data_IF_469591419657
#
_entry.id   IF_469591419657
#
_cell.length_a   1.000
_cell.length_b   1.000
_cell.length_c   1.000
_cell.angle_alpha   90.00
_cell.angle_beta   90.00
_cell.angle_gamma   90.00
#
_symmetry.space_group_name_H-M   'P 1'
#
loop_
_entity.id
_entity.type
_entity.pdbx_description
1 polymer ?
#
# COMPACT_ATOMS: atom_id res chain seq x y z
N UNK A 1 11.19 61.66 -20.26
CA UNK A 1 11.92 62.93 -19.44
C UNK A 1 12.96 61.63 -19.20
N UNK A 2 14.13 61.99 -19.97
CA UNK A 2 15.74 61.52 -20.03
C UNK A 2 16.50 62.53 -18.86
N UNK A 3 16.81 61.43 -17.38
CA UNK A 3 17.69 62.06 -16.53
C UNK A 3 18.79 60.59 -16.19
N UNK A 4 19.69 61.51 -15.92
CA UNK A 4 20.97 60.98 -16.63
C UNK A 4 22.32 60.20 -15.70
N UNK A 5 23.46 59.60 -15.90
CA UNK A 5 24.22 58.89 -16.43
C UNK A 5 25.35 59.75 -14.61
N UNK A 6 25.56 58.71 -14.14
CA UNK A 6 26.41 58.88 -12.59
C UNK A 6 27.49 58.38 -13.01
N UNK A 7 28.62 58.66 -13.58
CA UNK A 7 30.08 58.54 -13.35
C UNK A 7 30.44 58.08 -11.64
N UNK A 8 30.81 56.44 -11.57
CA UNK A 8 31.72 56.74 -10.44
C UNK A 8 33.10 56.18 -10.39
N UNK A 9 33.44 56.91 -9.81
CA UNK A 9 35.04 57.51 -9.08
C UNK A 9 35.41 56.09 -8.40
N UNK A 10 36.43 55.07 -9.41
CA UNK A 10 36.71 53.90 -8.62
C UNK A 10 38.03 54.82 -8.09
N UNK A 11 37.37 54.77 -6.70
CA UNK A 11 38.93 54.80 -5.76
C UNK A 11 38.95 53.78 -5.34
N UNK A 12 40.58 53.51 -5.23
CA UNK A 12 41.12 52.07 -4.78
C UNK A 12 41.48 52.30 -3.43
N UNK A 13 40.36 51.88 -2.84
CA UNK A 13 41.14 51.74 -1.36
C UNK A 13 42.25 50.51 -0.83
N UNK A 14 42.87 50.84 -0.29
CA UNK A 14 44.11 49.75 -0.01
C UNK A 14 43.56 49.73 1.18
N UNK A 15 42.66 48.65 2.04
CA UNK A 15 42.22 48.01 3.27
C UNK A 15 43.81 47.47 3.40
N UNK A 16 43.90 48.26 4.47
CA UNK A 16 44.87 47.48 5.75
C UNK A 16 43.82 46.14 6.68
N UNK A 17 44.23 44.81 5.77
CA UNK A 17 43.58 43.78 6.86
C UNK A 17 44.51 44.53 8.25
N UNK A 18 42.86 44.84 9.25
CA UNK A 18 42.93 44.40 11.00
C UNK A 18 42.82 43.27 11.15
N UNK A 19 43.72 42.87 11.95
CA UNK A 19 43.80 41.98 12.72
C UNK A 19 42.21 41.22 13.61
N UNK A 20 41.90 40.22 13.51
CA UNK A 20 40.82 40.19 14.51
C UNK A 20 40.95 40.46 15.83
N UNK A 21 40.24 41.24 16.66
CA UNK A 21 40.95 41.18 18.15
C UNK A 21 40.76 40.07 18.91
N UNK A 22 40.56 38.98 18.21
CA UNK A 22 40.29 37.28 19.17
C UNK A 22 42.12 36.77 18.76
N UNK A 23 43.35 37.30 18.18
CA UNK A 23 44.58 36.61 18.08
C UNK A 23 45.21 36.82 19.67
N UNK A 24 45.88 35.51 20.03
CA UNK A 24 47.06 35.60 21.29
C UNK A 24 48.04 36.80 20.55
N UNK A 25 48.21 37.79 21.47
CA UNK A 25 49.34 39.04 21.76
C UNK A 25 50.41 38.45 21.72
N UNK A 26 51.00 37.08 21.73
CA UNK A 26 52.08 36.83 21.12
C UNK A 26 51.82 35.41 20.26
N UNK A 27 51.86 36.19 19.17
CA UNK A 27 51.47 35.51 18.05
C UNK A 27 52.32 34.25 17.71
N UNK A 28 51.30 32.52 17.15
CA UNK A 28 52.58 31.72 17.09
C UNK A 28 53.54 31.66 15.79
N UNK A 29 54.50 30.91 15.62
CA UNK A 29 55.37 31.22 14.32
C UNK A 29 54.51 31.06 13.09
N UNK A 30 53.29 30.39 13.31
CA UNK A 30 52.42 30.06 11.98
C UNK A 30 51.46 31.31 11.77
N UNK A 31 50.96 32.13 12.47
CA UNK A 31 50.50 33.66 12.60
C UNK A 31 51.75 34.16 11.92
N UNK A 32 52.95 34.31 12.67
CA UNK A 32 53.83 35.21 12.36
C UNK A 32 53.83 35.01 10.72
N UNK A 33 53.91 33.96 10.00
CA UNK A 33 54.23 33.33 8.94
C UNK A 33 53.08 34.20 8.42
N UNK A 34 51.92 33.77 8.40
CA UNK A 34 50.57 34.49 7.49
C UNK A 34 51.01 35.79 7.58
N UNK A 35 51.35 36.61 8.56
CA UNK A 35 51.67 38.25 8.76
C UNK A 35 52.56 38.65 8.16
N UNK A 36 53.48 38.00 7.98
CA UNK A 36 55.09 38.53 7.70
C UNK A 36 54.93 38.21 5.89
N UNK A 37 54.42 37.26 5.29
CA UNK A 37 54.12 37.16 4.14
C UNK A 37 53.47 38.31 3.29
N UNK A 38 53.71 39.24 2.97
CA UNK A 38 53.73 40.48 2.02
C UNK A 38 54.13 39.97 0.57
N UNK A 39 54.27 38.45 0.41
CA UNK A 39 54.58 38.47 -0.82
C UNK A 39 54.04 39.30 -2.12
N UNK A 40 54.69 39.95 -2.93
CA UNK A 40 54.30 41.04 -4.10
C UNK A 40 53.25 39.98 -4.90
N UNK A 41 53.03 39.08 -4.45
CA UNK A 41 52.42 38.18 -5.95
C UNK A 41 50.90 36.91 -4.95
N UNK A 42 50.87 37.26 -3.60
CA UNK A 42 50.34 36.18 -3.15
C UNK A 42 49.53 36.53 -1.72
N UNK A 43 48.63 37.10 -1.27
CA UNK A 43 48.07 37.52 -0.52
C UNK A 43 47.28 36.61 0.79
N UNK A 44 48.18 36.41 1.93
CA UNK A 44 47.51 35.34 2.54
C UNK A 44 46.22 34.56 3.08
N UNK A 45 45.58 36.82 2.73
CA UNK A 45 43.98 36.54 2.94
C UNK A 45 43.26 35.48 2.42
N UNK A 46 43.81 35.63 0.82
CA UNK A 46 43.02 34.95 -0.63
C UNK A 46 43.40 33.19 0.13
N UNK A 47 44.73 32.95 0.23
CA UNK A 47 44.93 31.47 0.81
C UNK A 47 44.55 30.80 1.69
N UNK A 48 44.06 31.55 2.68
CA UNK A 48 43.26 31.28 3.88
C UNK A 48 41.63 31.17 3.70
N UNK A 49 41.24 32.41 2.81
CA UNK A 49 39.39 31.78 2.24
C UNK A 49 39.83 30.89 1.25
N UNK A 50 40.07 30.16 0.58
CA UNK A 50 40.37 29.08 -0.45
C UNK A 50 40.35 27.72 0.40
N UNK A 51 41.51 27.79 1.18
CA UNK A 51 41.28 26.81 2.75
C UNK A 51 40.40 26.65 3.15
N UNK A 52 39.53 27.39 3.41
CA UNK A 52 38.36 27.12 4.42
C UNK A 52 37.04 27.34 3.41
N UNK A 53 37.02 27.45 2.38
CA UNK A 53 36.34 27.28 0.99
C UNK A 53 36.25 25.35 0.94
N UNK A 54 34.70 25.10 1.64
CA UNK A 54 34.31 23.32 1.70
C UNK A 54 33.34 23.75 0.44
N UNK A 55 33.35 22.79 -0.55
CA UNK A 55 32.64 22.54 -2.09
C UNK A 55 31.77 21.38 -1.74
N UNK A 56 30.39 21.64 -1.93
CA UNK A 56 29.04 20.42 -1.59
C UNK A 56 29.06 20.52 -3.38
N UNK A 57 28.96 18.89 -3.34
CA UNK A 57 28.40 18.46 -4.82
C UNK A 57 27.26 17.83 -3.96
N UNK A 58 26.18 18.15 -4.54
CA UNK A 58 24.86 17.73 -4.11
C UNK A 58 24.91 16.21 -4.76
N UNK A 59 24.13 15.12 -3.81
CA UNK A 59 23.91 13.43 -5.00
C UNK A 59 23.33 13.41 -6.06
N UNK A 60 23.55 12.94 -7.21
CA UNK A 60 23.42 13.24 -8.63
C UNK A 60 21.83 12.45 -8.33
N UNK A 61 20.94 13.03 -9.15
CA UNK A 61 19.73 13.46 -9.75
C UNK A 61 19.69 12.06 -10.89
N UNK A 62 18.77 10.99 -10.90
CA UNK A 62 18.89 9.88 -11.74
C UNK A 62 17.61 9.99 -12.11
N UNK A 63 16.88 10.43 -13.63
CA UNK A 63 15.80 10.47 -14.13
C UNK A 63 16.10 9.51 -15.34
N UNK A 64 15.32 8.62 -14.90
CA UNK A 64 15.22 7.56 -15.98
C UNK A 64 13.87 7.67 -16.69
N UNK A 65 13.86 7.71 -17.70
CA UNK A 65 12.61 8.05 -18.98
C UNK A 65 12.44 7.05 -19.77
N UNK A 66 11.62 6.32 -19.51
CA UNK A 66 10.94 5.20 -20.33
C UNK A 66 10.26 5.48 -21.69
N UNK A 67 10.60 5.21 -22.87
CA UNK A 67 9.62 5.43 -23.66
C UNK A 67 9.44 4.42 -24.35
N UNK A 68 8.07 4.38 -24.61
CA UNK A 68 7.21 2.73 -25.45
C UNK A 68 6.80 3.77 -26.31
N UNK A 69 7.30 2.70 -27.86
CA UNK A 69 6.74 3.21 -28.51
C UNK A 69 5.84 2.11 -29.70
N UNK A 70 4.81 2.10 -29.46
CA UNK A 70 3.81 1.07 -30.07
C UNK A 70 3.22 1.78 -31.01
N UNK A 71 3.33 0.53 -32.49
CA UNK A 71 2.53 1.17 -33.23
C UNK A 71 1.56 0.39 -33.42
N UNK A 72 0.20 0.07 -33.43
CA UNK A 72 -1.04 -0.20 -33.83
C UNK A 72 -2.58 0.52 -34.07
N UNK A 73 -2.72 0.52 -34.66
CA UNK A 73 -4.35 1.15 -35.50
C UNK A 73 -5.20 0.38 -34.52
N UNK A 74 -6.11 1.40 -34.18
CA UNK A 74 -7.19 1.65 -32.94
C UNK A 74 -6.65 2.13 -31.61
N UNK A 75 -7.36 2.72 -31.30
CA UNK A 75 -7.11 3.63 -29.92
C UNK A 75 -7.22 3.09 -28.35
N UNK A 76 -6.40 3.93 -27.68
CA UNK A 76 -6.44 4.05 -26.21
C UNK A 76 -6.22 2.82 -24.97
N UNK A 77 -5.69 3.31 -24.00
CA UNK A 77 -4.76 4.22 -23.85
C UNK A 77 -3.23 3.59 -22.71
N UNK A 78 -1.76 4.54 -22.86
CA UNK A 78 -1.19 3.69 -22.04
C UNK A 78 -0.96 4.47 -20.78
N UNK A 79 -1.11 3.32 -19.38
CA UNK A 79 -0.44 4.18 -18.21
C UNK A 79 0.58 3.82 -18.14
N UNK A 80 1.19 5.51 -17.83
CA UNK A 80 2.13 5.58 -17.50
C UNK A 80 2.47 5.19 -15.87
N UNK A 81 3.37 4.05 -15.98
CA UNK A 81 4.08 3.55 -14.44
C UNK A 81 5.38 4.04 -13.82
N UNK A 82 4.87 5.00 -12.56
CA UNK A 82 6.40 5.57 -11.78
C UNK A 82 6.67 4.29 -10.76
N UNK A 83 7.93 3.90 -11.32
CA UNK A 83 8.94 3.14 -10.25
C UNK A 83 10.04 4.00 -10.34
N UNK A 84 10.63 4.82 -9.53
CA UNK A 84 12.51 4.14 -8.90
C UNK A 84 12.33 4.61 -7.48
N UNK A 85 13.70 3.26 -7.14
CA UNK A 85 14.03 3.04 -5.97
C UNK A 85 15.30 4.11 -5.72
N UNK A 86 15.47 5.27 -5.09
CA UNK A 86 16.11 5.83 -4.85
C UNK A 86 17.35 5.29 -4.32
N UNK A 87 18.07 4.78 -4.95
CA UNK A 87 19.33 4.60 -4.64
C UNK A 87 19.85 5.64 -3.73
N UNK A 88 20.39 5.50 -2.55
CA UNK A 88 20.98 6.60 -1.83
C UNK A 88 22.49 6.67 -2.44
N UNK A 89 22.49 8.08 -3.37
CA UNK A 89 24.04 8.28 -3.73
C UNK A 89 24.18 9.41 -2.82
N UNK A 90 25.58 8.89 -1.94
CA UNK A 90 26.11 9.71 -0.75
C UNK A 90 27.06 10.88 -1.63
N UNK A 91 26.57 12.27 -0.98
CA UNK A 91 27.05 13.18 -1.45
C UNK A 91 28.72 13.78 -1.29
N UNK A 92 29.30 13.55 -1.84
CA UNK A 92 30.44 14.13 -1.44
C UNK A 92 30.90 15.55 -1.35
N UNK A 93 31.71 15.63 -0.55
CA UNK A 93 32.25 16.91 0.06
C UNK A 93 33.86 17.15 0.43
N UNK A 94 34.54 18.07 -0.73
CA UNK A 94 35.60 18.44 -0.97
C UNK A 94 35.97 19.42 0.19
N UNK A 95 37.18 19.20 1.02
CA UNK A 95 38.02 20.59 1.67
C UNK A 95 38.71 20.21 1.23
N UNK A 96 39.59 21.40 0.93
CA UNK A 96 40.33 22.27 0.70
C UNK A 96 42.06 21.27 1.59
N UNK A 97 42.61 20.71 1.40
CA UNK A 97 43.53 20.21 2.38
C UNK A 97 45.01 21.02 2.27
N UNK A 98 45.48 21.56 1.14
CA UNK A 98 46.82 21.74 0.73
C UNK A 98 47.42 22.93 1.50
N UNK A 99 47.82 23.02 2.64
CA UNK A 99 48.76 24.14 3.24
C UNK A 99 49.74 24.90 2.85
N UNK A 100 49.46 25.74 2.01
CA UNK A 100 51.00 26.56 1.37
C UNK A 100 52.15 26.37 2.24
N UNK A 101 53.21 26.11 1.30
CA UNK A 101 54.65 25.80 1.75
C UNK A 101 55.38 26.69 2.64
N UNK A 102 55.06 27.98 2.12
CA UNK A 102 55.09 29.10 3.16
C UNK A 102 54.71 29.15 4.71
N UNK A 103 53.10 28.53 4.78
CA UNK A 103 52.51 28.29 6.08
C UNK A 103 52.99 26.74 6.58
N UNK A 104 53.88 25.90 6.28
CA UNK A 104 54.65 25.39 6.64
C UNK A 104 55.28 25.25 8.32
N UNK A 105 55.26 26.55 8.69
CA UNK A 105 55.54 26.51 10.56
C UNK A 105 54.06 26.36 10.98
N UNK A 106 53.06 26.00 10.52
CA UNK A 106 51.90 25.60 10.86
C UNK A 106 51.96 24.41 10.69
N UNK A 107 51.78 23.57 12.07
CA UNK A 107 52.12 22.31 12.40
C UNK A 107 50.75 21.00 12.21
N UNK A 108 50.22 21.73 10.95
CA UNK A 108 49.21 21.02 10.52
C UNK A 108 47.62 21.33 10.71
N UNK A 109 46.83 21.20 9.94
CA UNK A 109 45.58 22.26 9.84
C UNK A 109 44.65 22.49 10.54
N UNK A 110 44.65 22.09 11.86
CA UNK A 110 44.12 23.02 13.50
C UNK A 110 44.88 23.87 13.11
N UNK A 111 46.00 24.22 13.45
CA UNK A 111 47.07 25.18 13.78
C UNK A 111 47.07 26.72 12.14
N UNK A 112 46.88 26.30 11.11
CA UNK A 112 46.60 26.82 9.91
C UNK A 112 45.30 27.46 10.06
N UNK A 113 44.47 26.17 10.34
CA UNK A 113 42.66 27.08 10.16
C UNK A 113 42.81 28.21 11.67
N UNK A 114 43.30 28.12 12.60
CA UNK A 114 43.62 28.54 13.72
C UNK A 114 43.81 30.12 13.43
N UNK A 115 44.81 29.94 12.76
CA UNK A 115 45.69 31.37 12.52
C UNK A 115 44.89 31.81 11.33
N UNK A 116 44.35 31.85 10.17
CA UNK A 116 44.03 32.15 9.18
C UNK A 116 42.43 32.70 9.78
N UNK A 117 41.58 32.09 10.78
CA UNK A 117 40.91 32.80 11.24
C UNK A 117 41.18 33.76 12.09
N UNK A 118 42.25 33.95 12.15
CA UNK A 118 42.54 35.03 13.06
C UNK A 118 42.93 36.67 12.01
N UNK A 119 43.64 36.04 10.71
CA UNK A 119 43.83 37.32 10.08
C UNK A 119 42.23 37.70 9.42
N UNK A 120 41.00 36.71 9.72
CA UNK A 120 39.99 37.53 9.50
C UNK A 120 39.62 36.72 7.97
N UNK A 121 39.99 35.51 7.88
CA UNK A 121 39.39 34.50 6.59
C UNK A 121 37.86 33.88 7.24
N UNK A 122 37.08 33.72 6.78
CA UNK A 122 35.52 33.37 6.49
C UNK A 122 35.83 31.73 6.09
N UNK A 123 35.04 30.82 6.42
CA UNK A 123 34.28 29.90 6.44
C UNK A 123 33.35 29.82 5.28
N UNK A 124 33.61 29.96 4.22
CA UNK A 124 32.48 29.60 2.93
C UNK A 124 32.42 28.31 2.56
N UNK A 125 30.70 28.22 2.31
CA UNK A 125 30.60 26.39 1.70
C UNK A 125 29.86 27.36 0.21
N UNK A 126 30.54 26.50 -0.58
CA UNK A 126 29.60 26.57 -2.42
C UNK A 126 28.83 25.53 -2.32
N UNK A 127 28.11 25.03 -2.64
CA UNK A 127 27.37 24.05 -2.76
C UNK A 127 26.98 24.43 -4.77
N UNK A 128 27.29 23.08 -5.13
CA UNK A 128 27.07 23.25 -6.60
C UNK A 128 25.59 22.89 -6.81
N UNK A 129 25.33 23.00 -8.40
CA UNK A 129 24.49 22.63 -8.98
C UNK A 129 24.02 21.37 -8.89
N UNK A 130 22.95 20.59 -8.59
CA UNK A 130 22.98 18.53 -8.41
C UNK A 130 23.38 18.44 -10.20
N UNK A 131 23.80 17.33 -10.29
CA UNK A 131 24.37 17.01 -11.25
C UNK A 131 23.01 16.23 -11.79
N UNK A 132 22.36 16.25 -12.82
CA UNK A 132 20.86 15.17 -13.64
C UNK A 132 21.73 14.78 -14.51
N UNK A 133 21.46 13.49 -14.06
CA UNK A 133 21.76 11.78 -15.17
C UNK A 133 20.05 12.04 -15.64
N UNK A 134 19.98 12.00 -17.12
CA UNK A 134 18.66 11.44 -17.76
C UNK A 134 19.09 10.75 -18.83
N UNK A 135 18.55 9.24 -18.41
CA UNK A 135 18.74 8.50 -18.92
C UNK A 135 17.68 7.66 -19.52
N UNK A 136 17.65 7.92 -21.46
CA UNK A 136 16.77 6.83 -22.08
C UNK A 136 16.67 5.97 -22.39
N UNK A 137 15.87 5.49 -21.91
CA UNK A 137 15.48 3.71 -22.82
C UNK A 137 14.85 3.60 -23.76
N UNK A 138 15.07 3.42 -25.14
CA UNK A 138 14.67 2.76 -25.66
C UNK A 138 14.20 1.62 -26.37
N UNK A 139 13.53 0.63 -25.76
CA UNK A 139 12.65 -0.92 -25.74
C UNK A 139 12.18 -0.68 -27.10
N UNK A 140 13.09 -1.45 -28.47
CA UNK A 140 12.42 -1.36 -30.06
C UNK A 140 11.74 -3.11 -29.11
N UNK A 141 10.36 -3.26 -29.05
CA UNK A 141 9.69 -4.54 -28.87
C UNK A 141 9.37 -4.57 -30.37
N UNK A 142 9.99 -5.89 -30.72
CA UNK A 142 9.83 -6.74 -31.86
C UNK A 142 8.58 -8.04 -31.52
N UNK A 143 7.41 -7.58 -31.80
CA UNK A 143 6.27 -8.70 -31.12
C UNK A 143 6.38 -9.57 -32.31
N UNK A 144 6.89 -11.00 -32.04
CA UNK A 144 6.75 -12.45 -33.03
C UNK A 144 4.98 -12.31 -32.05
N UNK A 145 3.97 -12.25 -32.91
CA UNK A 145 2.47 -12.77 -31.78
C UNK A 145 2.70 -14.27 -32.12
N UNK A 146 3.00 -14.97 -31.18
CA UNK A 146 2.25 -16.68 -30.80
C UNK A 146 1.45 -16.11 -29.99
N UNK A 147 0.22 -16.13 -30.37
CA UNK A 147 -1.11 -16.36 -29.53
C UNK A 147 -1.01 -16.88 -28.72
N UNK A 148 -0.40 -16.34 -27.31
CA UNK A 148 -0.53 -17.22 -25.77
C UNK A 148 -2.05 -15.92 -24.93
N UNK A 149 -3.15 -16.94 -24.83
CA UNK A 149 -3.78 -16.73 -24.34
C UNK A 149 -3.68 -15.86 -22.77
N UNK A 150 -4.01 -14.64 -22.48
CA UNK A 150 -3.79 -13.72 -21.61
C UNK A 150 -4.63 -14.23 -20.48
N UNK A 151 -4.10 -14.11 -19.56
CA UNK A 151 -4.79 -15.09 -18.36
C UNK A 151 -5.53 -13.58 -17.57
N UNK A 152 -6.79 -14.43 -18.26
CA UNK A 152 -8.42 -13.80 -17.77
C UNK A 152 -8.71 -13.44 -16.27
N UNK A 153 -8.38 -12.64 -14.99
CA UNK A 153 -8.68 -12.31 -14.43
C UNK A 153 -10.08 -11.99 -14.05
N UNK A 154 -11.20 -13.04 -12.89
CA UNK A 154 -12.17 -13.08 -13.50
C UNK A 154 -12.65 -14.31 -12.20
N UNK A 155 -14.52 -13.70 -12.02
CA UNK A 155 -15.37 -14.30 -10.51
C UNK A 155 -15.66 -15.90 -11.51
N UNK A 156 -15.02 -17.27 -11.24
CA UNK A 156 -15.25 -18.35 -11.91
C UNK A 156 -16.65 -18.61 -10.53
N UNK A 157 -17.70 -19.76 -11.50
CA UNK A 157 -18.46 -20.57 -9.74
C UNK A 157 -16.90 -21.46 -9.57
N UNK A 158 -17.57 -21.13 -7.79
CA UNK A 158 -17.14 -22.10 -6.71
C UNK A 158 -17.59 -23.52 -6.16
N UNK A 159 -19.24 -22.76 -6.15
CA UNK A 159 -20.12 -24.27 -5.43
C UNK A 159 -21.23 -23.51 -5.06
N UNK A 160 -21.92 -24.94 -4.80
CA UNK A 160 -23.21 -23.96 -3.28
C UNK A 160 -22.90 -24.17 -2.15
N UNK A 161 -22.78 -22.95 -1.57
CA UNK A 161 -22.79 -23.60 -0.05
C UNK A 161 -23.75 -23.22 0.82
N UNK A 162 -24.08 -24.19 2.11
CA UNK A 162 -24.29 -24.52 2.92
C UNK A 162 -24.37 -23.79 4.42
N UNK A 163 -24.85 -23.25 5.05
CA UNK A 163 -25.44 -22.82 6.11
C UNK A 163 -25.31 -24.36 7.58
N UNK A 164 -24.02 -24.22 7.89
CA UNK A 164 -24.06 -25.07 8.96
C UNK A 164 -24.10 -24.54 10.68
N UNK A 165 -24.95 -25.03 11.72
CA UNK A 165 -25.04 -24.43 12.71
C UNK A 165 -24.02 -25.41 13.96
N UNK A 166 -23.27 -25.16 14.23
CA UNK A 166 -22.53 -26.03 15.56
C UNK A 166 -23.32 -26.29 16.52
N UNK A 167 -22.65 -27.04 17.20
CA UNK A 167 -23.44 -27.75 18.32
C UNK A 167 -23.53 -26.61 19.62
N UNK A 168 -24.25 -26.96 20.14
CA UNK A 168 -24.31 -25.63 20.96
C UNK A 168 -24.55 -26.60 22.68
N UNK A 169 -23.09 -26.56 23.81
CA UNK A 169 -23.93 -27.56 25.17
C UNK A 169 -24.00 -29.23 24.02
N UNK A 170 -23.07 -29.37 23.23
CA UNK A 170 -23.36 -30.36 22.88
C UNK A 170 -24.86 -31.40 22.05
N UNK A 171 -25.74 -30.13 21.82
CA UNK A 171 -26.50 -30.50 21.33
C UNK A 171 -26.44 -30.31 19.65
N UNK A 172 -26.89 -31.29 18.87
CA UNK A 172 -26.58 -31.07 17.46
C UNK A 172 -28.00 -30.31 16.82
N UNK A 173 -27.60 -28.90 16.20
CA UNK A 173 -28.40 -27.64 15.64
C UNK A 173 -28.67 -28.06 14.11
N UNK A 174 -27.47 -28.77 13.12
CA UNK A 174 -28.19 -29.19 12.33
C UNK A 174 -28.27 -30.44 11.78
N UNK A 175 -29.13 -30.45 10.51
CA UNK A 175 -29.73 -31.99 10.82
C UNK A 175 -29.26 -31.99 9.09
N UNK A 176 -28.85 -33.42 8.57
CA UNK A 176 -29.03 -33.44 7.27
C UNK A 176 -30.24 -33.46 6.14
N UNK A 177 -29.81 -32.69 4.66
CA UNK A 177 -31.08 -32.83 4.28
C UNK A 177 -31.28 -33.82 3.63
N UNK A 178 -30.78 -35.22 3.64
CA UNK A 178 -30.52 -36.18 3.06
C UNK A 178 -31.49 -37.43 3.48
N UNK A 179 -31.88 -37.34 5.10
CA UNK A 179 -31.73 -38.25 5.92
C UNK A 179 -33.26 -38.22 7.03
N UNK A 180 -33.85 -37.25 5.95
CA UNK A 180 -35.52 -37.27 6.54
C UNK A 180 -36.63 -39.05 5.88
N UNK A 181 -36.41 -39.32 6.70
CA UNK A 181 -36.90 -41.17 6.32
C UNK A 181 -37.50 -41.75 5.30
N UNK A 182 -37.23 -41.16 4.30
CA UNK A 182 -37.37 -41.51 2.74
C UNK A 182 -38.41 -40.47 2.35
N UNK A 183 -38.20 -39.22 2.83
CA UNK A 183 -38.63 -37.98 2.06
C UNK A 183 -37.98 -37.05 2.27
N UNK A 184 -36.68 -36.72 2.46
CA UNK A 184 -35.59 -35.70 2.60
C UNK A 184 -35.41 -35.52 0.72
N UNK A 185 -34.33 -34.22 0.94
CA UNK A 185 -34.11 -33.66 -0.19
C UNK A 185 -33.58 -34.31 -1.29
N UNK A 186 -32.38 -35.47 -0.78
CA UNK A 186 -31.65 -36.72 -1.59
C UNK A 186 -31.03 -35.65 -1.86
N UNK A 187 -30.40 -34.67 -1.47
CA UNK A 187 -29.23 -33.67 -1.33
C UNK A 187 -28.66 -32.98 -0.43
N UNK A 188 -27.26 -32.66 -0.22
CA UNK A 188 -25.85 -32.55 0.21
C UNK A 188 -26.52 -31.32 1.07
N UNK A 189 -26.38 -31.09 2.35
CA UNK A 189 -26.31 -29.79 2.88
C UNK A 189 -27.97 -30.37 4.30
N UNK A 190 -27.38 -29.23 5.14
CA UNK A 190 -27.86 -29.23 6.49
C UNK A 190 -28.92 -28.03 6.34
N UNK A 191 -29.99 -28.40 7.36
CA UNK A 191 -31.33 -27.60 8.32
C UNK A 191 -30.58 -27.68 9.77
N UNK A 192 -31.35 -26.38 9.86
CA UNK A 192 -31.81 -26.06 11.60
C UNK A 192 -33.40 -26.48 12.02
N UNK A 193 -33.17 -26.11 13.03
CA UNK A 193 -34.81 -25.93 13.88
C UNK A 193 -34.84 -25.82 14.87
N UNK A 194 -34.45 -24.21 14.43
CA UNK A 194 -34.65 -23.13 14.95
C UNK A 194 -35.59 -22.37 15.88
N UNK A 195 -36.13 -22.55 16.99
CA UNK A 195 -37.06 -21.56 17.54
C UNK A 195 -37.10 -20.34 17.42
N UNK A 196 -38.58 -19.78 17.71
CA UNK A 196 -38.49 -18.40 17.61
C UNK A 196 -37.69 -17.34 18.36
N UNK A 197 -37.29 -17.78 19.85
CA UNK A 197 -36.77 -17.46 20.58
C UNK A 197 -35.27 -17.73 20.39
N UNK A 198 -34.78 -18.53 19.95
CA UNK A 198 -33.45 -18.85 19.46
C UNK A 198 -32.93 -17.98 18.10
N UNK A 199 -34.10 -17.40 17.06
CA UNK A 199 -34.15 -16.20 16.31
C UNK A 199 -33.88 -14.90 16.87
N UNK A 200 -34.45 -14.62 17.71
CA UNK A 200 -34.69 -13.41 18.58
C UNK A 200 -33.16 -13.05 19.39
N UNK A 201 -32.98 -14.15 19.75
CA UNK A 201 -31.10 -14.21 20.24
C UNK A 201 -30.29 -14.35 19.40
N UNK A 202 -30.56 -14.69 18.18
CA UNK A 202 -29.36 -14.44 16.98
C UNK A 202 -29.02 -15.79 17.03
N UNK A 203 -29.28 -16.61 15.89
CA UNK A 203 -28.16 -17.53 15.62
C UNK A 203 -27.10 -17.53 14.42
N UNK A 204 -26.09 -18.39 14.12
CA UNK A 204 -25.01 -18.46 13.29
C UNK A 204 -24.35 -19.61 13.29
N UNK A 205 -23.35 -19.62 12.10
CA UNK A 205 -22.63 -20.87 12.25
C UNK A 205 -22.05 -20.48 10.57
N UNK A 206 -20.85 -21.51 10.36
CA UNK A 206 -19.97 -21.73 9.32
C UNK A 206 -20.80 -21.72 7.90
N UNK A 207 -20.73 -20.88 6.66
CA UNK A 207 -20.84 -21.18 5.59
C UNK A 207 -20.23 -22.53 4.66
N UNK A 208 -20.48 -23.01 4.36
CA UNK A 208 -19.59 -24.79 3.88
C UNK A 208 -20.37 -24.82 2.85
N UNK A 209 -19.12 -25.00 1.47
CA UNK A 209 -19.02 -25.28 0.41
C UNK A 209 -18.63 -26.78 0.17
N UNK A 210 -19.87 -27.97 0.07
CA UNK A 210 -19.69 -29.10 0.02
C UNK A 210 -19.07 -29.95 -1.33
N UNK A 211 -17.78 -30.20 -1.01
CA UNK A 211 -17.23 -31.51 -2.12
C UNK A 211 -17.29 -32.76 -2.06
N UNK A 212 -17.85 -33.26 -1.02
CA UNK A 212 -17.99 -34.75 -0.87
C UNK A 212 -19.27 -34.99 0.02
N UNK A 213 -20.31 -34.19 -0.16
CA UNK A 213 -21.56 -34.83 0.18
C UNK A 213 -21.38 -34.47 1.59
N UNK A 214 -22.57 -34.48 2.77
CA UNK A 214 -22.46 -34.16 3.74
C UNK A 214 -21.23 -34.39 5.19
N UNK A 215 -19.96 -34.63 4.33
CA UNK A 215 -19.03 -34.58 5.45
C UNK A 215 -18.37 -33.34 5.44
N UNK A 216 -18.59 -32.21 6.53
CA UNK A 216 -18.13 -31.43 7.11
C UNK A 216 -16.13 -31.02 6.68
N UNK A 217 -15.35 -32.09 7.02
CA UNK A 217 -14.62 -32.29 7.26
C UNK A 217 -13.42 -32.22 5.71
N UNK A 218 -14.38 -32.48 4.90
CA UNK A 218 -14.26 -32.04 3.25
C UNK A 218 -14.77 -31.04 2.60
N UNK A 219 -15.55 -30.03 4.07
CA UNK A 219 -16.31 -28.93 3.03
C UNK A 219 -15.14 -27.25 3.54
N UNK A 220 -15.48 -26.79 2.11
CA UNK A 220 -14.35 -25.48 2.59
C UNK A 220 -15.37 -24.53 2.72
N UNK A 221 -14.89 -23.62 4.10
CA UNK A 221 -15.46 -22.39 4.92
C UNK A 221 -15.22 -21.46 3.88
N UNK A 222 -16.53 -20.85 3.61
CA UNK A 222 -16.82 -19.82 2.48
C UNK A 222 -16.94 -18.43 3.12
N UNK A 223 -17.16 -18.31 4.62
CA UNK A 223 -17.69 -17.33 5.53
C UNK A 223 -18.75 -17.84 6.59
N UNK A 224 -19.68 -17.14 6.86
CA UNK A 224 -20.67 -17.42 7.94
C UNK A 224 -21.79 -16.57 7.96
N UNK A 225 -22.76 -17.33 8.06
CA UNK A 225 -24.10 -16.55 7.57
C UNK A 225 -24.89 -16.96 9.55
N UNK A 226 -26.01 -15.73 9.69
CA UNK A 226 -26.05 -15.05 10.98
C UNK A 226 -27.93 -15.35 10.30
N UNK A 227 -28.95 -15.52 11.14
CA UNK A 227 -30.03 -15.13 11.30
C UNK A 227 -30.79 -14.89 12.37
N UNK A 228 -31.82 -13.59 12.64
CA UNK A 228 -32.06 -13.04 13.45
C UNK A 228 -33.99 -12.57 13.38
N UNK A 229 -34.57 -12.96 14.51
CA UNK A 229 -35.84 -12.54 14.39
C UNK A 229 -36.13 -11.03 14.93
N UNK A 230 -36.73 -10.60 15.02
CA UNK A 230 -37.13 -8.94 15.63
C UNK A 230 -38.55 -9.70 16.24
N UNK A 231 -39.16 -8.76 17.40
CA UNK A 231 -39.96 -9.01 18.10
C UNK A 231 -41.28 -9.77 17.66
N UNK A 232 -41.37 -9.29 15.86
CA UNK A 232 -42.87 -9.64 15.31
C UNK A 232 -42.65 -10.89 14.46
N UNK A 233 -41.32 -11.48 14.78
CA UNK A 233 -41.06 -13.22 14.30
C UNK A 233 -40.87 -12.63 12.90
N UNK A 234 -40.15 -11.83 12.64
CA UNK A 234 -39.67 -11.36 11.00
C UNK A 234 -38.12 -11.81 11.23
N UNK A 235 -37.60 -12.51 10.59
CA UNK A 235 -36.33 -12.95 10.02
C UNK A 235 -35.64 -12.67 9.19
N UNK A 236 -34.65 -12.20 9.66
CA UNK A 236 -33.23 -11.67 8.70
C UNK A 236 -32.03 -12.54 8.52
N UNK A 237 -32.04 -13.48 7.60
CA UNK A 237 -31.14 -14.16 7.08
C UNK A 237 -29.67 -12.86 6.27
N UNK A 238 -28.10 -12.71 7.04
CA UNK A 238 -27.29 -12.52 6.44
C UNK A 238 -26.11 -13.31 6.55
N UNK A 239 -25.47 -13.24 5.32
CA UNK A 239 -24.42 -13.51 4.69
C UNK A 239 -23.02 -12.91 4.72
N UNK A 240 -21.94 -13.66 5.33
CA UNK A 240 -20.84 -12.72 5.40
C UNK A 240 -19.76 -14.09 4.37
N UNK A 241 -18.99 -13.48 3.62
CA UNK A 241 -18.24 -13.90 3.51
C UNK A 241 -16.72 -13.74 3.05
N UNK A 242 -15.80 -14.57 3.22
CA UNK A 242 -13.93 -14.23 3.19
C UNK A 242 -13.87 -14.15 1.98
N UNK A 243 -12.72 -12.87 1.76
CA UNK A 243 -12.12 -13.23 0.89
C UNK A 243 -11.51 -14.48 0.37
N UNK A 244 -10.89 -15.00 -1.13
CA UNK A 244 -11.24 -14.18 -1.95
C UNK A 244 -12.99 -14.89 -2.39
N UNK A 245 -13.87 -14.78 -2.09
CA UNK A 245 -15.27 -15.37 -2.05
C UNK A 245 -16.87 -14.70 -2.03
N UNK A 246 -17.93 -14.62 -3.38
CA UNK A 246 -18.48 -13.82 -3.75
C UNK A 246 -19.85 -14.82 -3.87
N UNK A 247 -20.57 -13.83 -3.45
CA UNK A 247 -22.47 -14.56 -3.26
C UNK A 247 -22.53 -14.53 -4.81
N UNK A 248 -23.13 -14.85 -5.43
CA UNK A 248 -23.97 -15.24 -6.78
C UNK A 248 -25.19 -15.34 -7.23
N UNK A 249 -25.27 -15.96 -6.10
CA UNK A 249 -26.89 -16.33 -5.53
C UNK A 249 -27.14 -16.66 -4.08
N UNK A 250 -28.34 -16.21 -3.77
CA UNK A 250 -28.89 -16.64 -2.37
C UNK A 250 -30.82 -17.32 -2.10
N UNK A 251 -30.92 -18.59 -1.36
CA UNK A 251 -31.36 -19.00 -0.76
C UNK A 251 -32.09 -19.31 0.05
N UNK A 252 -33.11 -18.85 0.93
CA UNK A 252 -33.47 -19.09 2.20
C UNK A 252 -35.08 -19.85 2.32
N UNK A 253 -34.90 -20.79 2.89
CA UNK A 253 -35.98 -21.35 2.77
C UNK A 253 -36.73 -21.56 4.82
N UNK A 254 -37.38 -21.40 4.86
CA UNK A 254 -38.09 -21.03 6.38
C UNK A 254 -39.76 -21.83 6.63
N UNK A 255 -39.92 -22.60 6.87
CA UNK A 255 -40.97 -23.58 6.76
C UNK A 255 -41.36 -24.08 7.96
N UNK A 256 -42.42 -25.10 8.05
CA UNK A 256 -42.17 -26.22 8.67
C UNK A 256 -42.28 -27.92 7.97
N UNK A 257 -41.54 -28.81 9.22
CA UNK A 257 -41.40 -29.96 8.88
C UNK A 257 -42.85 -30.67 8.57
N UNK A 258 -42.51 -31.94 7.74
CA UNK A 258 -41.38 -32.23 6.59
C UNK A 258 -41.10 -31.50 5.55
N UNK A 259 -39.79 -31.17 5.36
CA UNK A 259 -39.16 -30.64 4.11
C UNK A 259 -40.26 -31.01 2.76
N UNK A 260 -40.70 -30.36 2.41
CA UNK A 260 -41.14 -30.48 0.88
C UNK A 260 -40.83 -29.54 -0.18
N UNK A 261 -40.09 -28.61 0.22
CA UNK A 261 -39.27 -27.77 -1.06
C UNK A 261 -37.92 -28.23 -0.99
N UNK A 262 -37.23 -29.11 -2.05
CA UNK A 262 -36.32 -29.31 -2.09
C UNK A 262 -35.23 -28.62 -3.17
N UNK A 263 -36.06 -28.07 -4.35
CA UNK A 263 -35.42 -27.19 -5.01
C UNK A 263 -34.70 -25.51 -4.24
N UNK A 264 -33.69 -24.99 -4.42
CA UNK A 264 -33.69 -23.43 -4.23
C UNK A 264 -34.43 -22.89 -4.63
N UNK A 265 -35.31 -23.27 -6.21
CA UNK A 265 -36.40 -22.39 -6.48
C UNK A 265 -38.15 -22.05 -5.69
N UNK A 266 -37.75 -23.13 -5.03
CA UNK A 266 -39.11 -23.45 -4.05
C UNK A 266 -38.96 -22.64 -3.00
N UNK A 267 -37.96 -22.04 -2.44
CA UNK A 267 -37.52 -21.63 -1.20
C UNK A 267 -38.23 -20.50 -0.84
N UNK A 268 -38.69 -20.14 0.51
CA UNK A 268 -39.21 -18.97 0.89
C UNK A 268 -38.87 -17.48 0.36
N UNK A 269 -37.18 -17.57 0.45
CA UNK A 269 -36.74 -16.58 -0.41
C UNK A 269 -35.75 -17.13 -1.50
N UNK A 270 -35.60 -16.50 -2.16
CA UNK A 270 -34.83 -16.63 -3.95
C UNK A 270 -34.18 -15.26 -4.38
N UNK A 271 -33.39 -14.62 -3.80
CA UNK A 271 -32.35 -13.76 -5.07
C UNK A 271 -31.71 -14.70 -6.06
N UNK A 272 -31.75 -14.56 -7.37
CA UNK A 272 -30.77 -15.49 -8.27
C UNK A 272 -29.92 -14.33 -8.57
N UNK A 273 -29.17 -13.96 -9.94
CA UNK A 273 -28.39 -13.61 -10.55
C UNK A 273 -28.03 -12.29 -9.18
N UNK A 274 -26.96 -12.51 -8.00
CA UNK A 274 -26.46 -11.22 -7.18
C UNK A 274 -25.16 -10.37 -7.71
N UNK A 275 -24.66 -9.10 -7.64
CA UNK A 275 -23.73 -8.63 -7.81
C UNK A 275 -22.50 -9.12 -7.21
N UNK A 276 -22.06 -10.25 -6.94
CA UNK A 276 -21.16 -11.35 -6.53
C UNK A 276 -19.99 -10.08 -5.03
N UNK A 277 -21.19 -10.46 -4.20
CA UNK A 277 -21.25 -9.50 -3.40
C UNK A 277 -20.78 -10.09 -2.05
N UNK A 278 -19.66 -9.16 -1.22
CA UNK A 278 -18.84 -10.64 -0.14
C UNK A 278 -20.06 -10.35 1.26
N UNK A 279 -21.13 -9.63 1.13
CA UNK A 279 -22.33 -9.23 2.30
C UNK A 279 -23.53 -9.47 1.57
N UNK A 280 -24.39 -9.64 2.04
CA UNK A 280 -25.68 -10.23 1.98
C UNK A 280 -26.43 -10.31 2.55
N UNK A 281 -27.93 -9.93 2.93
CA UNK A 281 -29.28 -9.55 3.98
C UNK A 281 -30.23 -9.63 2.93
N UNK A 282 -31.56 -10.68 3.35
CA UNK A 282 -32.59 -10.71 2.71
C UNK A 282 -33.49 -9.26 3.09
N UNK A 283 -33.63 -8.10 1.94
CA UNK A 283 -34.16 -7.13 2.06
C UNK A 283 -35.53 -7.22 3.07
N UNK A 284 -36.37 -8.91 2.17
CA UNK A 284 -37.87 -8.73 2.97
C UNK A 284 -37.74 -9.33 4.01
N UNK A 285 -37.54 -9.59 4.90
CA UNK A 285 -37.40 -10.45 6.55
C UNK A 285 -39.05 -11.35 6.14
N UNK A 286 -38.40 -12.45 6.68
CA UNK A 286 -39.15 -14.00 6.26
C UNK A 286 -40.42 -14.43 7.81
N UNK A 287 -41.55 -14.32 7.58
CA UNK A 287 -41.87 -14.42 8.59
C UNK A 287 -42.08 -16.17 9.26
N UNK A 288 -41.73 -15.98 10.55
CA UNK A 288 -42.00 -17.35 11.31
C UNK A 288 -42.85 -18.19 11.76
N UNK A 289 -42.76 -18.84 10.73
CA UNK A 289 -44.30 -20.14 10.49
C UNK A 289 -44.62 -20.96 11.60
N UNK A 290 -46.12 -20.79 11.76
CA UNK A 290 -47.03 -21.29 12.81
C UNK A 290 -46.96 -23.05 12.31
N UNK A 291 -46.03 -23.56 12.98
CA UNK A 291 -46.65 -25.52 12.97
C UNK A 291 -47.35 -25.99 13.33
N UNK A 292 -47.93 -26.68 13.04
CA UNK A 292 -49.16 -27.62 13.73
C UNK A 292 -49.17 -28.96 13.46
N UNK A 293 -49.57 -29.65 15.04
CA UNK A 293 -49.40 -31.29 14.76
C UNK A 293 -48.21 -31.55 15.18
N UNK A 294 -47.40 -30.64 16.24
CA UNK A 294 -46.28 -31.01 16.64
C UNK A 294 -45.31 -30.70 15.83
N UNK A 295 -45.33 -30.30 14.58
CA UNK A 295 -44.25 -29.95 13.85
C UNK A 295 -43.08 -28.66 14.22
N UNK A 296 -42.16 -29.04 13.86
CA UNK A 296 -41.52 -27.74 14.04
C UNK A 296 -40.94 -27.47 12.80
N UNK A 297 -40.32 -25.64 13.27
CA UNK A 297 -40.05 -24.86 12.03
C UNK A 297 -38.07 -25.65 11.73
N UNK A 298 -37.93 -25.58 10.28
CA UNK A 298 -36.81 -25.88 9.54
C UNK A 298 -36.59 -24.36 9.17
N UNK A 299 -34.89 -24.25 9.13
CA UNK A 299 -34.29 -23.36 8.40
C UNK A 299 -33.15 -23.34 7.19
N UNK A 300 -33.34 -23.34 6.36
CA UNK A 300 -32.31 -24.14 4.85
C UNK A 300 -31.50 -22.91 4.81
N UNK A 301 -30.43 -22.56 4.57
CA UNK A 301 -29.77 -21.18 4.35
C UNK A 301 -28.57 -21.98 2.99
N UNK A 302 -28.58 -21.36 2.42
CA UNK A 302 -27.92 -21.51 0.87
C UNK A 302 -27.54 -20.81 0.02
N UNK A 303 -25.96 -20.28 -0.72
CA UNK A 303 -26.20 -19.73 -1.36
C UNK A 303 -25.49 -20.30 -2.92
N UNK A 304 -24.96 -19.57 -4.01
CA UNK A 304 -24.28 -20.03 -4.71
C UNK A 304 -22.85 -19.05 -4.74
N UNK A 305 -21.49 -19.62 -4.81
CA UNK A 305 -20.36 -18.88 -4.53
C UNK A 305 -19.85 -18.99 -5.74
N UNK A 306 -19.23 -17.54 -5.88
CA UNK A 306 -18.02 -17.67 -7.06
C UNK A 306 -16.67 -17.22 -6.10
N UNK A 307 -15.25 -17.85 -6.92
CA UNK A 307 -14.44 -17.32 -6.33
C UNK A 307 -13.60 -16.35 -7.45
N UNK A 308 -13.08 -15.12 -6.76
CA UNK A 308 -11.68 -14.12 -7.67
C UNK A 308 -10.66 -15.41 -8.17
N UNK A 309 -10.33 -15.66 -9.26
CA UNK A 309 -8.89 -15.95 -9.96
C UNK A 309 -8.47 -14.99 -10.82
N UNK A 310 -6.89 -15.18 -10.74
CA UNK A 310 -6.15 -14.89 -11.87
C UNK A 310 -5.70 -15.98 -12.76
N UNK A 311 -6.59 -16.60 -13.70
CA UNK A 311 -5.90 -17.99 -14.28
C UNK A 311 -5.30 -17.54 -15.29
#
# INVERSE_FOLDING_TARGET
>A
MQLPRLCLVVGYLLSTAHAADNCPSNGNNCQRALLRTILPSRDPLVDCNSYFRVTVTPATSIVTYTTTTTTSTTATAVAVQKRHELLEARQLTVTASNIPAYASPCSGAVKYSSACSCIGATKSTVTLATPLISTTTTATVTSTTTTVPVPSAGWVPFGEAMGYQNPVGGVQKSFTLDTQSGVGCNRAGWYTTPTLAELQGGISGPLYVLLGGNDISQAVNVGIWVATANALGRVTVTYLLNPPYALTEVHVDLACLPIDNCNPAQYTYNAGAIPQLPTWSNPTPLPYPACSGGSVAYLVVQAAVARFQVS
#
